data_IF_228773575417
#
_entry.id   IF_228773575417
#
_cell.length_a   1.000
_cell.length_b   1.000
_cell.length_c   1.000
_cell.angle_alpha   90.00
_cell.angle_beta   90.00
_cell.angle_gamma   90.00
#
_symmetry.space_group_name_H-M   'P 1'
#
loop_
_entity.id
_entity.type
_entity.pdbx_description
1 polymer ?
#
# COMPACT_ATOMS: atom_id res chain seq x y z
N UNK A 1 -8.52 -11.53 -16.03
CA UNK A 1 -8.25 -11.03 -16.87
C UNK A 1 -8.77 -9.39 -16.35
N UNK A 2 -9.97 -9.09 -15.18
CA UNK A 2 -10.25 -7.45 -14.98
C UNK A 2 -8.80 -6.44 -14.19
N UNK A 3 -7.84 -7.28 -13.57
CA UNK A 3 -6.60 -7.04 -13.22
C UNK A 3 -5.78 -5.94 -14.42
N UNK A 4 -5.73 -6.85 -15.56
CA UNK A 4 -4.78 -6.40 -16.91
C UNK A 4 -5.93 -5.14 -17.54
N UNK A 5 -7.10 -5.58 -17.99
CA UNK A 5 -8.25 -4.58 -18.50
C UNK A 5 -8.50 -3.71 -17.66
N UNK A 6 -8.33 -3.45 -16.57
CA UNK A 6 -8.50 -2.10 -15.37
C UNK A 6 -7.33 -1.32 -15.44
N UNK A 7 -6.63 -2.41 -14.77
CA UNK A 7 -5.16 -1.36 -14.51
C UNK A 7 -4.47 -0.59 -15.71
N UNK A 8 -3.99 -1.55 -16.83
CA UNK A 8 -3.42 -1.37 -18.18
C UNK A 8 -4.43 -0.55 -18.84
N UNK A 9 -5.64 -0.94 -18.95
CA UNK A 9 -6.13 -0.32 -19.62
C UNK A 9 -6.55 1.30 -19.89
N UNK A 10 -6.84 1.85 -18.31
CA UNK A 10 -6.68 3.26 -17.81
C UNK A 10 -5.54 3.69 -17.71
N UNK A 11 -4.35 3.39 -17.28
CA UNK A 11 -2.89 3.49 -17.15
C UNK A 11 -2.63 4.07 -19.16
N UNK A 12 -3.10 3.08 -20.23
CA UNK A 12 -3.01 3.91 -22.04
C UNK A 12 -4.02 4.66 -21.78
N UNK A 13 -5.02 4.89 -21.16
CA UNK A 13 -6.16 5.92 -21.43
C UNK A 13 -5.39 7.04 -21.20
N UNK A 14 -5.27 7.37 -19.49
CA UNK A 14 -4.46 8.24 -18.83
C UNK A 14 -3.76 8.73 -19.92
N UNK A 15 -2.53 8.03 -19.44
CA UNK A 15 -1.51 8.71 -20.34
C UNK A 15 -1.66 9.75 -21.99
N UNK A 16 -2.47 9.09 -23.02
CA UNK A 16 -3.07 9.59 -24.06
C UNK A 16 -3.53 10.91 -23.50
N UNK A 17 -4.26 11.13 -22.39
CA UNK A 17 -5.16 11.93 -22.19
C UNK A 17 -4.22 12.80 -21.91
N UNK A 18 -3.27 13.05 -20.77
CA UNK A 18 -1.97 13.70 -20.28
C UNK A 18 -1.26 14.41 -21.08
N UNK A 19 -1.14 13.42 -22.41
CA UNK A 19 -0.16 14.03 -23.16
C UNK A 19 -1.22 15.04 -24.14
N UNK A 20 -2.33 14.52 -24.77
CA UNK A 20 -3.56 15.67 -25.25
C UNK A 20 -3.97 16.63 -24.60
N UNK A 21 -3.67 17.00 -23.33
CA UNK A 21 -4.29 18.21 -22.44
C UNK A 21 -2.64 18.95 -21.63
N UNK A 22 -1.75 18.58 -22.16
CA UNK A 22 -0.29 19.15 -22.23
C UNK A 22 -0.16 19.16 -20.52
N UNK A 23 -1.16 17.90 -19.95
CA UNK A 23 -0.28 17.75 -18.20
C UNK A 23 0.42 16.56 -18.49
N UNK A 24 1.81 17.24 -17.76
CA UNK A 24 3.14 16.25 -17.83
C UNK A 24 3.67 16.03 -16.54
N UNK A 25 2.24 15.49 -15.46
CA UNK A 25 2.79 15.26 -14.10
C UNK A 25 2.30 14.31 -13.37
N UNK A 26 2.57 12.87 -13.31
CA UNK A 26 1.96 11.95 -12.82
C UNK A 26 2.68 11.04 -11.56
N UNK A 27 1.53 11.07 -10.84
CA UNK A 27 2.32 10.73 -9.08
C UNK A 27 1.14 8.90 -9.42
N UNK A 28 1.98 8.01 -9.27
CA UNK A 28 1.63 6.88 -9.79
C UNK A 28 1.54 5.90 -8.46
N UNK A 29 0.60 5.61 -7.79
CA UNK A 29 -0.19 3.96 -6.78
C UNK A 29 0.38 3.02 -7.28
N UNK A 30 1.83 2.95 -6.89
CA UNK A 30 2.34 1.37 -6.92
C UNK A 30 2.30 0.41 -6.06
N UNK A 31 3.07 -0.50 -5.55
CA UNK A 31 3.06 -1.47 -4.61
C UNK A 31 4.26 -1.88 -3.90
N UNK A 32 4.93 -2.55 -2.84
CA UNK A 32 5.67 -3.04 -2.39
C UNK A 32 5.30 -5.12 -3.08
N UNK A 33 4.63 -5.21 -3.41
CA UNK A 33 3.82 -6.96 -4.39
C UNK A 33 4.76 -6.34 -5.45
N UNK A 34 5.48 -5.15 -6.17
CA UNK A 34 6.26 -5.61 -7.36
C UNK A 34 7.69 -6.28 -7.02
N UNK A 35 8.19 -5.86 -6.19
CA UNK A 35 9.71 -6.58 -5.58
C UNK A 35 9.58 -8.06 -5.52
N UNK A 36 8.48 -9.10 -5.11
CA UNK A 36 8.21 -10.85 -5.04
C UNK A 36 8.72 -10.63 -3.27
N UNK A 37 9.70 -12.16 -3.18
CA UNK A 37 10.51 -12.56 -2.12
C UNK A 37 11.67 -11.56 -2.23
N UNK A 38 11.72 -11.23 -1.33
CA UNK A 38 13.44 -10.21 -0.86
C UNK A 38 14.15 -11.20 0.19
N UNK A 39 15.31 -11.76 -0.01
CA UNK A 39 16.25 -11.77 0.90
C UNK A 39 16.41 -11.18 1.85
N UNK A 40 16.82 -9.44 1.68
CA UNK A 40 17.30 -8.38 2.34
C UNK A 40 16.49 -7.61 2.63
N UNK A 41 16.55 -7.45 4.19
CA UNK A 41 15.10 -6.78 4.77
C UNK A 41 16.51 -4.99 5.49
N UNK A 42 15.72 -4.15 5.56
CA UNK A 42 14.80 -3.27 4.87
C UNK A 42 14.99 -3.29 2.96
N UNK A 43 13.27 -3.45 2.07
CA UNK A 43 13.89 -3.49 1.21
C UNK A 43 13.75 -2.08 -0.01
N UNK A 44 14.72 -1.35 -0.23
CA UNK A 44 15.30 -0.13 -0.41
C UNK A 44 14.73 -0.55 -2.42
N UNK A 45 14.66 0.72 -2.84
CA UNK A 45 13.99 1.49 -3.90
C UNK A 45 15.18 0.42 -5.24
N UNK A 46 16.31 0.00 -5.12
CA UNK A 46 16.93 -0.52 -5.56
C UNK A 46 16.89 -2.47 -5.76
N UNK A 47 16.10 -2.56 -4.94
CA UNK A 47 15.59 -4.15 -4.65
C UNK A 47 15.37 -4.65 -5.93
N UNK A 48 15.58 -5.66 -6.00
CA UNK A 48 15.09 -6.17 -8.07
C UNK A 48 13.45 -6.19 -7.76
N UNK A 49 12.88 -6.13 -8.89
CA UNK A 49 11.29 -5.69 -9.10
C UNK A 49 11.17 -6.80 -10.22
N UNK A 50 9.67 -7.37 -10.55
CA UNK A 50 9.14 -8.67 -11.55
C UNK A 50 9.36 -9.56 -11.50
N UNK A 51 10.57 -10.42 -10.40
CA UNK A 51 11.11 -11.86 -10.32
C UNK A 51 9.99 -12.22 -9.06
N UNK A 52 9.46 -13.54 -9.05
CA UNK A 52 8.69 -13.87 -8.10
C UNK A 52 7.67 -13.19 -7.62
N UNK A 53 6.64 -12.20 -8.33
CA UNK A 53 5.24 -11.62 -7.86
C UNK A 53 4.31 -12.60 -8.22
N UNK A 54 3.69 -13.07 -7.22
CA UNK A 54 2.72 -14.42 -6.82
C UNK A 54 1.06 -13.71 -7.36
N UNK A 55 1.10 -12.48 -7.42
CA UNK A 55 -0.49 -12.66 -8.21
C UNK A 55 -0.81 -11.44 -9.26
N UNK A 56 -1.49 -11.69 -10.18
CA UNK A 56 -2.18 -10.59 -11.30
C UNK A 56 -2.21 -8.72 -10.79
N UNK A 57 -2.33 -8.64 -9.56
CA UNK A 57 -2.35 -7.28 -8.77
C UNK A 57 -0.90 -6.73 -9.02
N UNK A 58 0.06 -7.35 -7.94
CA UNK A 58 1.34 -6.73 -8.47
C UNK A 58 2.07 -7.06 -9.72
N UNK A 59 1.73 -8.21 -10.46
CA UNK A 59 1.90 -8.24 -12.19
C UNK A 59 1.54 -6.86 -12.63
N UNK A 60 0.76 -6.33 -12.73
CA UNK A 60 0.30 -5.27 -13.35
C UNK A 60 0.52 -3.86 -13.10
N UNK A 61 0.83 -3.71 -11.46
CA UNK A 61 1.78 -2.77 -11.01
C UNK A 61 2.88 -2.45 -11.55
N UNK A 62 3.52 -4.00 -11.26
CA UNK A 62 5.27 -4.12 -12.17
C UNK A 62 4.86 -3.85 -14.01
N UNK A 63 3.91 -3.92 -14.40
CA UNK A 63 3.88 -3.78 -16.02
C UNK A 63 3.53 -1.78 -16.60
N UNK A 64 2.93 -1.34 -15.09
CA UNK A 64 2.46 0.11 -15.39
C UNK A 64 3.85 0.70 -14.58
N UNK A 65 4.96 0.27 -14.15
CA UNK A 65 6.00 1.09 -13.83
C UNK A 65 6.74 0.95 -14.63
N UNK A 66 7.23 -0.32 -15.45
CA UNK A 66 8.03 -0.07 -17.16
C UNK A 66 7.48 0.55 -17.78
N UNK A 67 6.00 0.43 -18.15
CA UNK A 67 5.00 1.48 -18.79
C UNK A 67 5.29 2.87 -18.91
N UNK A 68 5.22 3.56 -17.46
CA UNK A 68 5.56 4.69 -16.89
C UNK A 68 7.12 5.03 -17.35
N UNK A 69 8.30 4.14 -17.01
CA UNK A 69 9.87 4.63 -17.29
C UNK A 69 10.19 4.33 -18.71
N UNK A 70 9.37 3.71 -19.98
CA UNK A 70 9.47 3.64 -20.89
C UNK A 70 8.83 4.60 -21.81
N UNK A 71 7.27 5.46 -21.12
CA UNK A 71 7.43 6.67 -21.58
C UNK A 71 8.06 7.89 -21.89
N UNK A 72 8.21 8.03 -20.27
CA UNK A 72 9.53 9.01 -19.57
C UNK A 72 10.91 8.95 -20.72
N UNK A 73 11.16 7.90 -20.72
CA UNK A 73 12.67 7.62 -21.53
C UNK A 73 12.04 8.18 -22.66
N UNK A 74 11.08 7.68 -23.54
CA UNK A 74 10.87 8.26 -24.88
C UNK A 74 10.72 9.75 -25.27
N UNK A 75 10.25 10.47 -24.41
CA UNK A 75 10.15 12.00 -23.87
C UNK A 75 11.84 12.49 -24.05
N UNK A 76 12.19 11.76 -23.26
CA UNK A 76 14.31 11.87 -23.09
C UNK A 76 15.07 11.90 -24.16
N UNK A 77 14.44 11.28 -25.18
CA UNK A 77 15.61 9.86 -26.58
C UNK A 77 16.16 11.53 -27.15
N UNK A 78 17.46 10.88 -27.21
CA UNK A 78 18.33 11.60 -27.91
C UNK A 78 19.12 13.02 -26.95
N UNK A 79 18.92 12.89 -25.39
CA UNK A 79 19.55 13.65 -24.71
C UNK A 79 18.33 14.95 -24.52
N UNK A 80 17.28 14.66 -24.66
CA UNK A 80 16.77 16.26 -24.82
C UNK A 80 15.93 16.15 -23.42
N UNK A 81 15.58 17.43 -22.95
CA UNK A 81 15.25 18.23 -21.48
C UNK A 81 13.84 17.49 -21.92
N UNK A 82 12.67 17.30 -20.87
CA UNK A 82 11.55 17.11 -20.77
C UNK A 82 10.75 17.75 -19.68
N UNK A 83 9.52 18.55 -19.73
CA UNK A 83 8.83 18.23 -18.57
C UNK A 83 8.05 17.77 -17.71
N UNK A 84 8.11 16.12 -18.32
CA UNK A 84 7.67 15.08 -18.19
C UNK A 84 7.77 14.98 -16.63
N UNK A 85 7.07 14.65 -15.39
CA UNK A 85 7.56 14.87 -14.04
C UNK A 85 6.94 13.21 -13.56
N UNK A 86 6.97 12.46 -13.35
CA UNK A 86 6.86 10.79 -13.04
C UNK A 86 7.41 10.27 -12.06
N UNK A 87 6.35 10.59 -10.81
CA UNK A 87 7.02 9.56 -9.35
C UNK A 87 6.17 8.64 -9.23
N UNK A 88 6.79 7.28 -8.46
CA UNK A 88 6.36 6.05 -8.74
C UNK A 88 6.49 6.10 -7.28
N UNK A 89 5.05 5.51 -6.18
CA UNK A 89 5.00 4.98 -5.14
C UNK A 89 4.98 4.08 -4.72
N UNK A 90 5.80 3.14 -4.07
CA UNK A 90 5.98 1.80 -3.61
C UNK A 90 5.28 2.12 -2.44
N UNK A 91 4.09 2.04 -1.72
CA UNK A 91 3.82 1.60 -0.51
C UNK A 91 3.57 0.02 -0.06
N UNK A 92 3.49 0.06 1.02
CA UNK A 92 3.71 -1.27 1.57
C UNK A 92 2.57 -1.19 2.04
N UNK A 93 1.71 -1.70 3.80
CA UNK A 93 0.46 -2.15 3.93
C UNK A 93 -0.20 -0.95 4.63
N UNK A 94 -1.10 -0.17 3.66
CA UNK A 94 -2.05 0.85 4.34
C UNK A 94 -3.11 0.67 5.17
N UNK A 95 -3.11 1.02 6.18
CA UNK A 95 -4.13 0.58 6.90
C UNK A 95 -4.62 1.84 7.82
N UNK A 96 -5.44 1.75 8.94
CA UNK A 96 -6.29 2.99 10.06
C UNK A 96 -7.32 3.23 9.18
N UNK A 97 -7.80 4.60 9.64
CA UNK A 97 -8.65 5.56 8.80
C UNK A 97 -8.80 7.16 9.20
N UNK A 98 -9.17 7.92 8.72
CA UNK A 98 -9.40 9.39 8.84
C UNK A 98 -9.45 8.98 10.20
N UNK A 99 -8.42 10.35 10.72
CA UNK A 99 -8.82 10.56 12.76
C UNK A 99 -10.55 10.97 12.89
N UNK A 100 -11.35 11.89 12.19
CA UNK A 100 -12.66 12.28 12.58
C UNK A 100 -13.01 10.89 12.64
N UNK A 101 -13.29 9.57 12.13
CA UNK A 101 -14.24 8.43 12.44
C UNK A 101 -15.43 8.44 11.18
N UNK A 102 -14.91 9.84 10.26
CA UNK A 102 -16.04 9.31 9.03
C UNK A 102 -15.57 9.44 7.77
N UNK A 103 -14.18 8.89 7.65
CA UNK A 103 -13.89 8.10 6.01
C UNK A 103 -12.88 7.28 6.55
N UNK A 104 -12.90 5.75 6.20
CA UNK A 104 -12.43 4.78 6.16
C UNK A 104 -12.95 3.69 5.25
N UNK A 105 -12.10 2.20 5.14
CA UNK A 105 -12.44 1.04 4.34
C UNK A 105 -13.53 0.81 4.70
N UNK A 106 -14.35 0.72 3.68
CA UNK A 106 -15.75 0.44 3.51
C UNK A 106 -15.50 -1.05 1.98
N UNK A 107 -15.16 -2.50 2.66
CA UNK A 107 -14.94 -3.37 1.20
C UNK A 107 -16.13 -3.80 0.90
N UNK A 108 -16.08 -3.54 -0.52
CA UNK A 108 -17.65 -5.01 -1.01
C UNK A 108 -17.21 -6.29 -0.87
N UNK A 109 -17.92 -7.37 0.20
CA UNK A 109 -17.87 -8.61 0.23
C UNK A 109 -16.99 -8.51 1.45
N UNK A 110 -16.07 -9.44 1.32
CA UNK A 110 -15.54 -10.29 2.57
C UNK A 110 -13.94 -9.54 2.22
N UNK A 111 -13.38 -8.97 3.06
CA UNK A 111 -12.01 -8.34 2.50
C UNK A 111 -10.69 -9.13 2.66
N UNK A 112 -10.32 -8.47 1.56
CA UNK A 112 -9.08 -9.22 1.49
C UNK A 112 -7.74 -8.45 2.08
N UNK A 113 -7.78 -7.60 3.01
CA UNK A 113 -6.56 -6.83 3.89
C UNK A 113 -6.83 -7.57 5.08
N UNK A 114 -5.83 -7.94 5.95
CA UNK A 114 -6.05 -8.61 7.34
C UNK A 114 -6.60 -6.98 8.15
N UNK A 115 -6.53 -5.82 8.62
CA UNK A 115 -6.67 -4.90 9.26
C UNK A 115 -8.14 -4.73 8.80
N UNK A 116 -9.27 -4.47 8.33
CA UNK A 116 -10.67 -4.60 7.52
C UNK A 116 -11.21 -5.70 8.45
N UNK A 117 -10.72 -6.90 8.05
CA UNK A 117 -11.14 -7.90 8.45
C UNK A 117 -10.85 -8.28 9.90
N UNK A 118 -10.12 -7.67 10.63
CA UNK A 118 -9.85 -7.90 12.25
C UNK A 118 -10.65 -6.75 12.84
N UNK A 119 -11.06 -5.66 12.11
CA UNK A 119 -12.16 -4.52 12.83
C UNK A 119 -13.91 -5.10 12.51
N UNK A 120 -13.65 -6.04 11.65
CA UNK A 120 -14.93 -6.44 11.10
C UNK A 120 -15.22 -8.34 12.30
N UNK A 121 -14.05 -8.53 12.73
CA UNK A 121 -14.76 -9.11 13.81
C UNK A 121 -14.62 -8.71 15.19
N UNK A 122 -13.93 -7.61 15.66
CA UNK A 122 -13.83 -7.01 16.26
C UNK A 122 -15.47 -6.29 17.00
N UNK A 123 -15.84 -5.49 15.97
CA UNK A 123 -17.39 -5.62 15.45
C UNK A 123 -18.14 -6.31 15.99
N UNK A 124 -18.49 -7.60 15.84
CA UNK A 124 -18.86 -8.94 15.39
C UNK A 124 -19.62 -9.04 14.45
N UNK A 125 -19.34 -8.50 13.02
CA UNK A 125 -19.45 -8.70 11.34
C UNK A 125 -18.97 -10.05 11.37
N UNK A 126 -18.18 -10.86 11.87
CA UNK A 126 -17.68 -11.86 11.40
C UNK A 126 -17.32 -12.88 12.85
N UNK A 127 -17.15 -14.09 13.08
CA UNK A 127 -17.08 -14.85 13.65
C UNK A 127 -15.55 -14.69 14.31
N UNK A 128 -15.00 -14.79 13.07
CA UNK A 128 -13.69 -15.14 13.54
C UNK A 128 -12.74 -14.88 12.36
N UNK A 129 -11.23 -14.63 12.71
CA UNK A 129 -10.39 -14.10 11.45
C UNK A 129 -9.59 -15.79 11.18
N UNK A 130 -9.17 -16.00 10.16
CA UNK A 130 -8.13 -17.21 9.47
C UNK A 130 -6.50 -16.27 9.84
N UNK A 131 -5.59 -16.97 10.78
CA UNK A 131 -4.24 -16.22 10.71
C UNK A 131 -3.56 -17.71 9.72
N UNK A 132 -2.78 -16.88 8.52
CA UNK A 132 -2.43 -18.20 7.90
C UNK A 132 -1.09 -17.99 7.57
N UNK A 133 -0.46 -19.14 8.13
CA UNK A 133 0.98 -19.69 8.53
C UNK A 133 1.02 -19.29 10.21
N UNK A 134 1.92 -20.47 11.03
CA UNK A 134 2.36 -20.69 11.97
C UNK A 134 3.58 -21.00 12.47
N UNK A 135 3.94 -20.93 11.09
CA UNK A 135 5.40 -21.83 11.18
C UNK A 135 6.65 -20.97 10.20
N UNK A 136 6.58 -19.60 9.55
CA UNK A 136 6.79 -18.92 9.11
C UNK A 136 8.66 -18.40 10.30
N UNK A 137 9.67 -18.14 9.78
CA UNK A 137 10.70 -17.67 10.20
C UNK A 137 10.53 -16.11 9.97
N UNK A 138 9.84 -16.23 11.25
CA UNK A 138 9.20 -14.34 12.28
C UNK A 138 9.36 -15.58 13.54
N UNK A 139 9.39 -14.21 14.59
CA UNK A 139 9.15 -14.09 16.07
C UNK A 139 8.12 -15.16 16.94
N UNK A 140 6.91 -15.02 15.83
CA UNK A 140 5.73 -15.88 16.70
C UNK A 140 5.59 -16.61 15.23
N UNK A 141 6.21 -17.27 14.08
CA UNK A 141 5.96 -17.79 13.39
C UNK A 141 4.96 -16.99 12.11
N UNK A 142 4.31 -16.29 12.70
CA UNK A 142 3.09 -15.61 11.55
C UNK A 142 3.85 -14.33 10.25
N UNK A 143 3.46 -14.02 9.42
CA UNK A 143 3.71 -13.50 8.56
C UNK A 143 4.03 -11.51 9.11
N UNK A 144 5.17 -11.35 8.76
CA UNK A 144 5.54 -9.86 9.13
C UNK A 144 5.21 -9.02 8.03
N UNK A 145 5.02 -7.50 8.03
CA UNK A 145 4.69 -6.65 7.50
C UNK A 145 4.80 -5.38 7.74
N UNK A 146 5.61 -4.38 6.77
CA UNK A 146 5.16 -3.30 7.22
C UNK A 146 3.72 -2.44 7.28
N UNK A 147 3.15 -1.90 8.24
CA UNK A 147 1.92 -1.26 7.70
C UNK A 147 1.89 0.42 8.23
N UNK A 148 1.27 1.15 7.31
CA UNK A 148 1.14 2.32 7.63
C UNK A 148 0.27 3.17 7.31
N UNK A 149 -0.15 3.85 7.82
CA UNK A 149 -1.28 4.99 8.28
C UNK A 149 -2.16 5.27 6.92
N UNK A 150 -2.76 5.26 6.21
CA UNK A 150 -3.83 5.60 5.39
C UNK A 150 -3.41 7.38 5.12
N UNK A 151 -3.52 8.05 6.60
CA UNK A 151 -3.01 9.38 6.52
C UNK A 151 -1.72 9.94 6.28
N UNK A 152 -0.87 9.35 6.66
CA UNK A 152 0.73 8.96 6.13
C UNK A 152 0.70 8.94 4.42
N UNK A 153 0.12 7.64 3.92
CA UNK A 153 -0.17 7.52 3.00
C UNK A 153 -0.53 8.31 2.28
N UNK A 154 -1.40 9.12 2.36
CA UNK A 154 -2.11 10.73 1.52
C UNK A 154 -0.76 12.14 1.27
N UNK A 155 -0.22 12.15 2.95
CA UNK A 155 0.63 12.60 2.92
C UNK A 155 1.76 12.34 1.81
N UNK A 156 1.99 11.30 1.93
CA UNK A 156 3.23 11.09 0.73
C UNK A 156 3.02 11.17 -0.83
N UNK A 157 1.87 11.25 -1.22
CA UNK A 157 0.89 11.45 -2.48
C UNK A 157 1.22 13.25 -2.53
N UNK A 158 0.89 14.10 -1.71
CA UNK A 158 0.94 15.69 -1.79
C UNK A 158 2.31 15.56 -1.50
N UNK A 159 3.48 14.97 -1.05
CA UNK A 159 4.85 15.55 -0.76
C UNK A 159 5.16 14.57 -2.67
N UNK A 160 4.80 14.10 -3.29
CA UNK A 160 5.16 13.45 -4.18
C UNK A 160 4.62 14.70 -5.28
N UNK A 161 3.91 14.97 -5.03
CA UNK A 161 3.10 16.40 -6.07
C UNK A 161 4.50 17.47 -5.70
N UNK A 162 4.39 18.18 -4.67
CA UNK A 162 5.27 19.00 -4.56
C UNK A 162 6.63 18.61 -5.08
N UNK A 163 6.86 17.63 -4.66
CA UNK A 163 8.27 16.94 -5.15
C UNK A 163 8.23 17.34 -6.40
N UNK A 164 7.34 16.66 -7.67
CA UNK A 164 7.26 17.05 -8.91
C UNK A 164 6.91 17.97 -9.97
N UNK A 165 6.64 18.74 -8.81
CA UNK A 165 6.65 20.44 -9.51
C UNK A 165 8.06 21.23 -8.92
N UNK A 166 9.02 20.62 -8.41
CA UNK A 166 9.93 21.23 -7.70
C UNK A 166 11.40 20.37 -7.92
N UNK A 167 12.28 20.09 -7.42
CA UNK A 167 13.64 19.40 -7.24
C UNK A 167 12.92 17.74 -8.27
N UNK A 168 11.85 17.30 -8.46
CA UNK A 168 11.83 16.23 -8.96
C UNK A 168 11.44 16.28 -10.67
N UNK A 169 10.61 17.98 -11.01
CA UNK A 169 10.78 18.23 -12.04
C UNK A 169 11.58 17.74 -13.54
N UNK A 170 11.03 17.26 -14.59
CA UNK A 170 12.12 16.64 -15.47
C UNK A 170 12.81 14.98 -15.35
N UNK A 171 12.29 14.24 -14.23
CA UNK A 171 12.43 13.21 -13.44
C UNK A 171 11.52 12.17 -13.67
N UNK A 172 11.77 11.13 -13.94
CA UNK A 172 11.51 9.66 -13.01
C UNK A 172 11.57 8.70 -12.26
N UNK A 173 10.78 9.09 -10.89
CA UNK A 173 11.53 8.02 -9.69
C UNK A 173 10.46 7.77 -8.81
N UNK A 174 11.27 6.92 -7.82
CA UNK A 174 10.77 5.87 -7.48
C UNK A 174 11.06 6.04 -5.84
N UNK A 175 9.91 5.94 -5.13
CA UNK A 175 9.61 5.97 -3.83
C UNK A 175 9.21 4.86 -3.10
N UNK A 176 9.71 3.79 -2.22
CA UNK A 176 9.06 3.28 -0.86
C UNK A 176 8.50 4.35 0.22
N UNK A 177 7.03 3.66 0.09
CA UNK A 177 6.22 4.75 1.49
C UNK A 177 5.86 3.39 2.16
N UNK A 178 6.93 3.43 3.76
CA UNK A 178 6.51 2.69 4.84
C UNK A 178 7.22 2.99 6.33
N UNK A 179 6.73 2.56 6.95
CA UNK A 179 7.77 2.86 8.78
C UNK A 179 8.87 2.51 8.40
N UNK A 180 9.30 1.92 7.72
CA UNK A 180 10.39 1.10 8.05
C UNK A 180 10.45 0.08 9.43
N UNK A 181 9.20 -0.37 10.11
CA UNK A 181 8.90 -1.64 10.92
C UNK A 181 8.17 -2.31 10.51
N UNK A 182 8.19 -3.42 10.88
CA UNK A 182 7.81 -4.85 10.18
C UNK A 182 6.96 -5.66 11.89
N UNK A 183 5.53 -5.51 11.47
CA UNK A 183 5.09 -6.13 12.56
C UNK A 183 3.93 -7.39 11.93
N UNK A 184 4.34 -8.41 12.79
CA UNK A 184 3.76 -9.65 12.88
C UNK A 184 1.71 -9.57 12.63
N UNK A 185 1.15 -10.93 11.68
CA UNK A 185 -0.15 -10.96 12.03
C UNK A 185 -0.76 -11.22 13.68
N UNK A 186 -0.16 -11.37 14.63
CA UNK A 186 -0.71 -12.15 16.09
C UNK A 186 -0.11 -10.44 16.98
N UNK A 187 0.70 -9.60 16.06
CA UNK A 187 1.05 -8.34 16.96
C UNK A 187 0.15 -7.22 16.96
N UNK A 188 -0.56 -7.52 15.13
CA UNK A 188 -1.37 -6.36 14.99
C UNK A 188 -2.96 -6.77 15.33
N UNK A 189 -3.25 -8.01 15.70
CA UNK A 189 -4.82 -8.72 16.26
C UNK A 189 -4.36 -7.81 18.35
N UNK A 190 -3.31 -8.26 18.59
CA UNK A 190 -3.68 -7.93 20.02
C UNK A 190 -3.38 -5.85 20.11
N UNK A 191 -2.87 -5.11 18.80
CA UNK A 191 -3.00 -4.17 19.11
C UNK A 191 -4.24 -3.69 18.82
N UNK A 192 -5.06 -4.27 17.77
CA UNK A 192 -6.71 -3.81 17.60
C UNK A 192 -6.96 -4.35 18.83
N UNK A 193 -7.00 -5.29 19.87
CA UNK A 193 -7.73 -6.01 21.11
C UNK A 193 -7.39 -4.54 22.12
N UNK A 194 -6.02 -4.03 22.22
CA UNK A 194 -6.41 -2.73 22.96
C UNK A 194 -7.13 -1.45 22.49
N UNK A 195 -6.89 -1.46 21.42
CA UNK A 195 -7.96 0.08 20.88
C UNK A 195 -9.05 -0.19 20.95
N UNK A 196 -9.54 -1.70 20.34
CA UNK A 196 -10.89 -1.85 20.76
C UNK A 196 -11.55 -2.17 22.19
N UNK A 197 -10.60 -2.88 23.12
CA UNK A 197 -11.61 -3.34 24.19
C UNK A 197 -11.91 -4.26 24.13
N UNK A 198 -12.03 -4.73 22.60
CA UNK A 198 -12.84 -6.44 22.18
C UNK A 198 -11.68 -7.52 22.36
N UNK A 199 -11.91 -8.64 22.66
CA UNK A 199 -11.07 -10.24 22.04
C UNK A 199 -11.36 -10.33 20.78
N UNK A 200 -10.26 -10.17 20.25
CA UNK A 200 -10.34 -11.03 18.53
C UNK A 200 -10.38 -12.72 18.37
N UNK A 201 -11.44 -13.29 18.38
CA UNK A 201 -11.27 -14.40 17.74
C UNK A 201 -10.59 -14.54 16.54
N UNK A 202 -9.33 -15.68 16.67
CA UNK A 202 -8.75 -16.37 15.98
C UNK A 202 -8.86 -17.91 15.80
N UNK A 203 -8.34 -18.16 14.16
CA UNK A 203 -7.83 -19.66 14.31
C UNK A 203 -6.43 -20.00 13.01
N UNK A 204 -5.97 -20.35 13.67
CA UNK A 204 -4.96 -21.29 12.27
C UNK A 204 -4.93 -21.78 11.41
N UNK A 205 -4.37 -21.13 10.11
CA UNK A 205 -4.83 -21.98 9.05
C UNK A 205 -3.14 -22.27 8.36
N UNK A 206 -3.34 -23.31 7.23
CA UNK A 206 -2.28 -23.38 6.83
C UNK A 206 -1.91 -21.86 5.71
N UNK A 207 -0.60 -21.82 5.05
CA UNK A 207 0.28 -21.11 4.34
C UNK A 207 -0.59 -20.93 3.23
N UNK A 208 -0.88 -19.83 3.17
CA UNK A 208 -1.31 -19.01 1.89
C UNK A 208 -0.32 -19.34 0.35
N UNK A 209 -0.72 -19.76 -0.69
CA UNK A 209 0.16 -20.28 -2.08
C UNK A 209 0.89 -18.31 -2.07
N UNK A 210 1.96 -17.88 -2.40
CA UNK A 210 2.69 -16.90 -2.47
C UNK A 210 3.09 -15.70 -1.02
N UNK A 211 2.78 -16.22 0.15
CA UNK A 211 2.49 -15.29 1.39
C UNK A 211 4.30 -15.08 1.24
N UNK A 212 4.61 -14.38 1.69
CA UNK A 212 6.14 -14.36 2.21
C UNK A 212 6.38 -14.00 3.60
N UNK A 213 7.78 -14.57 4.38
CA UNK A 213 7.58 -14.34 5.62
C UNK A 213 8.03 -13.38 6.43
N UNK A 214 8.62 -12.24 5.45
CA UNK A 214 8.78 -10.46 5.79
C UNK A 214 8.84 -9.63 4.91
N UNK A 215 8.32 -8.44 5.53
CA UNK A 215 8.52 -7.23 4.29
C UNK A 215 8.07 -6.12 4.82
N UNK A 216 9.36 -5.55 4.83
CA UNK A 216 9.32 -4.10 5.46
C UNK A 216 9.90 -3.42 4.44
N UNK A 217 9.68 -1.84 4.46
CA UNK A 217 10.25 -0.62 3.63
C UNK A 217 11.35 -0.30 4.49
N UNK A 218 12.62 0.05 3.65
CA UNK A 218 13.17 1.17 3.42
C UNK A 218 12.82 2.45 2.75
N UNK A 219 12.32 3.63 3.60
CA UNK A 219 11.76 4.81 2.65
C UNK A 219 12.79 5.61 2.93
N UNK A 220 13.92 5.53 3.36
CA UNK A 220 15.13 6.82 3.40
C UNK A 220 15.45 7.74 2.55
N UNK A 221 15.31 7.16 1.32
CA UNK A 221 14.96 7.80 -0.66
C UNK A 221 13.79 9.24 -0.26
N UNK A 222 12.32 8.40 0.15
CA UNK A 222 11.10 9.69 0.33
C UNK A 222 11.67 10.54 1.69
N UNK A 223 12.59 10.30 2.10
CA UNK A 223 12.95 11.39 3.54
C UNK A 223 13.57 12.16 3.15
N UNK A 224 14.99 12.06 2.57
CA UNK A 224 15.68 12.69 1.62
C UNK A 224 15.49 13.56 0.91
N UNK A 225 14.46 13.17 -0.39
CA UNK A 225 14.00 13.37 -1.40
C UNK A 225 12.96 14.58 -1.38
N UNK A 226 12.15 14.30 -1.06
CA UNK A 226 10.86 14.52 -0.71
C UNK A 226 10.12 15.25 0.62
N UNK A 227 10.98 14.82 1.63
CA UNK A 227 11.36 15.20 2.95
C UNK A 227 9.69 14.42 3.83
N UNK A 228 9.85 13.44 3.17
CA UNK A 228 8.08 12.82 3.80
C UNK A 228 8.30 11.30 4.73
N UNK A 229 8.56 11.51 5.71
CA UNK A 229 7.85 10.36 6.66
C UNK A 229 6.70 10.09 7.37
N UNK A 230 6.51 8.88 7.42
CA UNK A 230 5.53 7.52 8.36
C UNK A 230 5.27 9.01 9.79
N UNK A 231 4.33 9.44 10.65
CA UNK A 231 3.93 10.17 11.69
C UNK A 231 3.29 9.12 12.63
N UNK A 232 2.83 8.42 12.38
CA UNK A 232 1.51 7.56 12.87
C UNK A 232 2.09 6.20 13.51
N UNK A 233 1.80 5.53 14.38
CA UNK A 233 2.61 4.44 14.97
C UNK A 233 1.74 3.54 14.60
N UNK A 234 1.58 2.54 15.29
CA UNK A 234 0.43 1.13 15.64
C UNK A 234 -0.55 1.58 16.14
N UNK A 235 -0.65 2.51 17.44
CA UNK A 235 -1.42 2.47 18.28
C UNK A 235 -2.51 3.39 17.25
N UNK A 236 -2.05 4.80 17.06
CA UNK A 236 -2.75 5.51 16.13
C UNK A 236 -3.57 4.77 14.70
N UNK A 237 -2.53 3.31 14.38
CA UNK A 237 -3.48 3.19 13.33
C UNK A 237 -5.05 2.43 13.68
N UNK A 238 -4.26 1.50 14.20
CA UNK A 238 -5.80 0.92 15.16
C UNK A 238 -6.87 1.59 15.80
N UNK A 239 -6.17 2.72 16.82
CA UNK A 239 -7.10 3.54 17.05
C UNK A 239 -8.01 4.10 16.11
N UNK A 240 -7.78 4.57 14.98
CA UNK A 240 -8.51 5.34 14.00
C UNK A 240 -9.24 4.42 13.25
N UNK A 241 -8.65 3.28 12.42
CA UNK A 241 -9.60 2.33 12.49
C UNK A 241 -10.82 1.77 13.06
N UNK A 242 -10.43 1.73 14.50
CA UNK A 242 -11.55 1.02 15.44
C UNK A 242 -12.36 1.95 15.30
N UNK A 243 -12.06 3.39 15.65
CA UNK A 243 -13.09 4.46 15.57
C UNK A 243 -14.03 4.22 14.15
N UNK A 244 -13.32 4.28 13.55
CA UNK A 244 -14.03 4.17 11.86
C UNK A 244 -15.57 2.79 12.25
N UNK A 245 -14.63 1.90 12.62
CA UNK A 245 -15.56 0.60 12.16
C UNK A 245 -16.71 0.75 13.36
N UNK A 246 -15.86 0.86 14.27
CA UNK A 246 -17.41 1.06 15.59
C UNK A 246 -18.36 2.15 15.35
N UNK A 247 -17.96 3.08 14.49
CA UNK A 247 -18.87 4.48 14.54
C UNK A 247 -19.89 3.40 12.86
N UNK A 248 -19.38 2.85 12.09
CA UNK A 248 -19.74 2.22 11.01
C UNK A 248 -20.05 0.88 10.99
N UNK A 249 -20.56 0.42 11.84
CA UNK A 249 -20.42 -1.56 12.35
C UNK A 249 -20.83 -1.91 10.36
N UNK A 250 -21.64 -1.49 9.95
CA UNK A 250 -21.88 -2.05 8.92
C UNK A 250 -21.75 -1.66 7.64
N UNK A 251 -20.58 -0.40 7.81
CA UNK A 251 -19.71 0.21 6.53
C UNK A 251 -20.76 1.83 6.53
N UNK A 252 -20.41 1.78 4.94
CA UNK A 252 -21.38 3.39 5.02
C UNK A 252 -22.77 2.90 4.65
N UNK A 253 -23.50 3.35 6.03
CA UNK A 253 -25.11 3.08 5.46
C UNK A 253 -25.55 4.15 4.71
N UNK A 254 -26.38 3.47 3.60
CA UNK A 254 -27.67 4.41 3.26
C UNK A 254 -26.94 4.85 2.16
N UNK A 255 -26.18 4.08 1.38
CA UNK A 255 -26.08 3.62 -0.16
C UNK A 255 -26.81 2.50 -0.24
N UNK A 256 -28.20 2.63 -0.42
CA UNK A 256 -28.74 1.76 -1.40
C UNK A 256 -28.30 1.21 -2.47
N UNK A 257 -27.77 -0.17 -2.72
CA UNK A 257 -27.06 -0.75 -3.66
C UNK A 257 -28.24 -1.21 -4.73
#
# INVERSE_FOLDING_TARGET
MKYYENNLGSTFTLLKLLDEFDCHSIVFSSSATVYGAQETMPITESAQVGLGITNAYGRTKYMIEEILQDYFNSKTLGGKSTDWSIVILRYFNPIGAHPSGKIGEDPNGIPNNLMPYVAQVAVGRRPHLTVFGSDYDTPDGTGVRDYLHVMDLAQGHLSAIEYSQGKGAGKCEIFNLGTGNGYSVLEMIQAMEKASGKTIAYKMGDRRPGDIATCYADASAAYNKMGWKAQHDLVDMCRDLWKWQSDNPNGFQGAEK
#
